data_IF_457647921160
#
_entry.id   IF_457647921160
#
_cell.length_a   1.000
_cell.length_b   1.000
_cell.length_c   1.000
_cell.angle_alpha   90.00
_cell.angle_beta   90.00
_cell.angle_gamma   90.00
#
_symmetry.space_group_name_H-M   'P 1'
#
loop_
_entity.id
_entity.type
_entity.pdbx_description
1 polymer ?
#
# COMPACT_ATOMS: atom_id res chain seq x y z
N UNK A 1 -16.00 12.81 3.07
CA UNK A 1 -15.09 11.95 3.41
C UNK A 1 -15.58 10.44 3.60
N UNK A 2 -16.49 10.30 4.65
CA UNK A 2 -16.65 9.25 5.18
C UNK A 2 -17.19 8.19 4.27
N UNK A 3 -18.01 9.25 3.59
CA UNK A 3 -19.22 8.56 2.38
C UNK A 3 -18.51 8.27 1.26
N UNK A 4 -17.14 8.44 0.99
CA UNK A 4 -16.33 8.51 0.09
C UNK A 4 -15.46 6.76 0.28
N UNK A 5 -14.94 6.70 1.72
CA UNK A 5 -15.03 5.29 2.34
C UNK A 5 -15.92 4.47 2.53
N UNK A 6 -16.40 4.76 3.13
CA UNK A 6 -18.14 3.94 2.83
C UNK A 6 -18.49 3.10 1.34
N UNK A 7 -18.41 3.87 0.49
CA UNK A 7 -18.41 3.50 -0.73
C UNK A 7 -16.87 2.62 -1.34
N UNK A 8 -16.28 2.77 -1.30
CA UNK A 8 -15.20 2.31 -1.08
C UNK A 8 -14.95 0.88 -0.54
N UNK A 9 -15.44 0.72 0.71
CA UNK A 9 -15.62 -0.69 1.32
C UNK A 9 -16.92 -0.95 1.07
N UNK A 10 -17.69 -0.91 0.18
CA UNK A 10 -18.68 -1.58 0.08
C UNK A 10 -18.63 -1.76 -1.55
N UNK A 11 -18.22 -1.37 -2.18
CA UNK A 11 -17.36 -2.03 -3.47
C UNK A 11 -16.48 -3.07 -3.32
N UNK A 12 -15.49 -2.84 -2.26
CA UNK A 12 -14.31 -4.00 -2.19
C UNK A 12 -14.82 -5.20 -1.60
N UNK A 13 -16.23 -4.87 -0.46
CA UNK A 13 -16.83 -6.36 -0.36
C UNK A 13 -18.04 -6.88 -1.25
N UNK A 14 -18.64 -5.64 -2.31
CA UNK A 14 -19.47 -6.75 -3.18
C UNK A 14 -18.76 -7.00 -4.73
N UNK A 15 -17.72 -6.88 -4.77
CA UNK A 15 -16.97 -7.39 -6.09
C UNK A 15 -16.99 -8.81 -5.60
N UNK A 16 -16.75 -9.58 -4.41
CA UNK A 16 -16.76 -10.87 -4.08
C UNK A 16 -17.95 -11.49 -4.57
N UNK A 17 -17.64 -12.24 -5.25
CA UNK A 17 -19.04 -12.96 -6.35
C UNK A 17 -19.94 -13.60 -5.59
N UNK A 18 -19.55 -14.56 -4.44
CA UNK A 18 -19.45 -15.75 -3.79
C UNK A 18 -20.43 -15.01 -2.15
N UNK A 19 -21.61 -15.40 -1.51
CA UNK A 19 -22.44 -14.94 -0.40
C UNK A 19 -21.65 -15.02 0.05
N UNK A 20 -20.75 -16.36 0.69
CA UNK A 20 -20.19 -17.07 1.58
C UNK A 20 -18.51 -15.87 1.97
N UNK A 21 -18.21 -15.98 0.60
CA UNK A 21 -17.14 -14.89 0.65
C UNK A 21 -17.38 -12.86 0.85
N UNK A 22 -18.52 -13.06 0.59
CA UNK A 22 -19.09 -11.26 1.04
C UNK A 22 -18.48 -11.21 2.54
N UNK A 23 -19.64 -12.47 3.25
CA UNK A 23 -19.80 -12.47 4.86
C UNK A 23 -18.25 -13.14 5.45
N UNK A 24 -17.59 -13.77 4.82
CA UNK A 24 -15.67 -13.30 4.59
C UNK A 24 -14.99 -12.20 5.21
N UNK A 25 -15.73 -11.29 4.27
CA UNK A 25 -15.01 -10.35 3.94
C UNK A 25 -15.50 -8.58 4.54
N UNK A 26 -16.90 -8.92 4.93
CA UNK A 26 -17.07 -8.44 5.78
C UNK A 26 -17.07 -8.43 7.31
N UNK A 27 -16.73 -9.87 7.66
CA UNK A 27 -16.16 -10.35 8.80
C UNK A 27 -14.43 -9.72 9.45
N UNK A 28 -13.94 -9.66 8.05
CA UNK A 28 -12.83 -9.63 8.36
C UNK A 28 -12.34 -8.20 8.46
N UNK A 29 -13.45 -7.30 7.49
CA UNK A 29 -13.45 -6.07 7.49
C UNK A 29 -13.96 -5.41 8.91
N UNK A 30 -14.94 -5.64 10.00
CA UNK A 30 -15.49 -5.73 11.03
C UNK A 30 -14.27 -5.90 12.29
N UNK A 31 -13.67 -6.88 12.11
CA UNK A 31 -12.46 -7.50 13.07
C UNK A 31 -11.35 -6.21 12.67
N UNK A 32 -10.84 -6.37 11.74
CA UNK A 32 -10.23 -5.09 11.51
C UNK A 32 -10.24 -3.68 12.70
N UNK A 33 -11.59 -3.59 12.02
CA UNK A 33 -12.63 -2.17 12.72
C UNK A 33 -12.43 -2.29 14.22
N UNK A 34 -12.86 -3.13 14.77
CA UNK A 34 -12.91 -3.19 15.95
C UNK A 34 -11.65 -3.45 16.86
N UNK A 35 -10.75 -4.00 16.46
CA UNK A 35 -9.07 -4.00 16.80
C UNK A 35 -8.76 -2.54 16.62
N UNK A 36 -8.56 -2.26 15.28
CA UNK A 36 -8.54 -0.48 15.40
C UNK A 36 -8.65 0.40 16.77
N UNK A 37 -10.32 0.45 16.78
CA UNK A 37 -11.23 0.57 17.67
C UNK A 37 -10.83 0.33 19.35
N UNK A 38 -9.95 -0.69 19.29
CA UNK A 38 -9.73 -1.32 20.40
C UNK A 38 -8.21 -0.93 20.61
N UNK A 39 -7.36 -0.84 20.03
CA UNK A 39 -6.10 -0.18 19.99
C UNK A 39 -6.08 1.45 20.21
N UNK A 40 -6.93 2.46 19.47
CA UNK A 40 -6.47 3.61 19.86
C UNK A 40 -7.58 4.09 21.11
N UNK A 41 -7.89 3.30 21.85
CA UNK A 41 -8.68 3.49 22.69
C UNK A 41 -7.45 3.02 24.16
N UNK A 42 -6.88 2.63 23.95
CA UNK A 42 -5.48 2.02 24.73
C UNK A 42 -4.46 3.33 24.87
N UNK A 43 -4.33 3.39 26.64
CA UNK A 43 -3.12 4.09 26.90
C UNK A 43 -1.43 4.01 26.19
N UNK A 44 -1.34 2.81 25.32
CA UNK A 44 -0.15 1.84 25.21
C UNK A 44 0.30 2.97 23.57
N UNK A 45 1.30 4.37 24.45
CA UNK A 45 1.90 4.97 23.07
C UNK A 45 0.69 5.78 22.06
N UNK A 46 0.67 7.63 22.58
CA UNK A 46 -0.28 8.53 22.53
C UNK A 46 -0.57 8.28 21.29
N UNK A 47 -2.35 8.33 20.69
CA UNK A 47 -3.03 8.25 20.00
C UNK A 47 -2.35 7.24 18.48
N UNK A 48 -1.62 8.23 17.66
CA UNK A 48 -1.17 7.24 16.66
C UNK A 48 -0.31 6.19 16.97
N UNK A 49 1.09 6.44 18.21
CA UNK A 49 2.00 5.87 18.46
C UNK A 49 1.24 4.27 19.02
N UNK A 50 0.30 4.22 19.44
CA UNK A 50 -0.32 2.57 19.62
C UNK A 50 -0.42 1.78 18.28
N UNK A 51 -0.28 2.50 17.24
CA UNK A 51 0.22 1.61 15.86
C UNK A 51 0.81 0.63 15.40
N UNK A 52 2.03 1.62 15.96
CA UNK A 52 3.37 1.05 16.15
C UNK A 52 3.69 -0.26 16.68
N UNK A 53 3.37 -0.40 17.71
CA UNK A 53 3.28 -1.91 18.58
C UNK A 53 2.44 -3.01 18.04
N UNK A 54 1.62 -2.12 17.58
CA UNK A 54 0.00 -3.22 16.56
C UNK A 54 0.75 -4.18 15.59
N UNK A 55 0.77 -2.80 14.23
CA UNK A 55 1.56 -3.42 13.06
C UNK A 55 2.85 -4.01 13.38
N UNK A 56 3.94 -3.35 13.97
CA UNK A 56 5.21 -4.28 14.41
C UNK A 56 5.01 -5.61 15.20
N UNK A 57 3.74 -6.21 15.87
CA UNK A 57 3.74 -7.30 16.17
C UNK A 57 2.96 -8.16 14.91
N UNK A 58 1.79 -7.57 14.29
CA UNK A 58 0.86 -8.37 13.35
C UNK A 58 1.87 -9.04 12.22
N UNK A 59 2.72 -7.64 11.67
CA UNK A 59 3.52 -8.22 10.49
C UNK A 59 4.73 -8.30 10.82
N UNK A 60 5.97 -7.32 11.67
CA UNK A 60 6.83 -8.06 11.73
C UNK A 60 7.39 -9.24 12.73
N UNK A 61 6.67 -8.93 13.96
CA UNK A 61 6.81 -10.22 14.88
C UNK A 61 6.66 -11.12 14.47
N UNK A 62 5.57 -11.23 13.86
CA UNK A 62 5.00 -12.51 13.30
C UNK A 62 5.32 -13.46 12.61
N UNK A 63 6.59 -12.48 11.27
CA UNK A 63 7.38 -13.58 10.27
C UNK A 63 8.72 -13.58 11.01
N UNK A 64 8.82 -13.35 12.07
CA UNK A 64 10.68 -13.11 12.85
C UNK A 64 10.60 -14.39 13.33
N UNK A 65 9.00 -14.92 14.54
CA UNK A 65 9.00 -15.69 15.05
C UNK A 65 9.05 -16.67 14.34
N UNK A 66 8.14 -17.02 13.36
CA UNK A 66 8.23 -17.85 12.49
C UNK A 66 9.28 -18.29 11.59
N UNK A 67 10.38 -17.81 11.42
CA UNK A 67 11.57 -17.41 10.71
C UNK A 67 12.37 -17.95 11.81
N UNK A 68 12.82 -17.44 12.76
CA UNK A 68 13.17 -18.38 14.02
C UNK A 68 13.26 -19.69 14.05
N UNK A 69 11.99 -20.09 14.25
CA UNK A 69 11.22 -21.60 14.18
C UNK A 69 11.64 -22.60 13.16
N UNK A 70 11.80 -21.80 11.41
CA UNK A 70 12.01 -22.59 10.39
C UNK A 70 13.65 -22.83 10.22
N UNK A 71 14.25 -23.77 9.80
CA UNK A 71 15.15 -24.09 8.82
C UNK A 71 15.41 -22.99 7.47
N UNK A 72 15.59 -21.90 7.50
CA UNK A 72 15.86 -21.10 5.81
C UNK A 72 16.98 -21.55 5.34
N UNK A 73 16.77 -22.48 4.03
CA UNK A 73 17.53 -22.51 2.95
C UNK A 73 16.97 -21.83 1.65
N UNK A 74 18.18 -20.87 1.60
CA UNK A 74 17.90 -19.87 0.53
C UNK A 74 16.91 -21.08 -1.42
N UNK A 75 15.95 -20.70 -1.39
CA UNK A 75 15.42 -21.59 -2.12
C UNK A 75 16.00 -20.95 -3.63
N UNK A 76 16.13 -22.06 -4.68
CA UNK A 76 16.59 -22.11 -5.99
C UNK A 76 16.51 -20.75 -6.94
N UNK A 77 16.93 -19.56 -6.87
CA UNK A 77 16.49 -18.63 -7.13
C UNK A 77 16.63 -18.64 -8.50
N UNK A 78 15.26 -18.77 -9.50
CA UNK A 78 15.19 -18.99 -10.78
C UNK A 78 15.59 -17.30 -11.32
N UNK A 79 16.70 -17.36 -12.25
CA UNK A 79 16.88 -15.60 -12.74
C UNK A 79 15.78 -16.04 -14.21
N UNK A 80 14.79 -15.37 -14.30
CA UNK A 80 14.52 -15.33 -15.46
C UNK A 80 14.96 -14.27 -15.79
N UNK A 81 15.99 -14.54 -17.50
CA UNK A 81 16.47 -12.89 -18.28
C UNK A 81 14.98 -12.84 -19.34
N UNK A 82 14.05 -13.09 -19.12
CA UNK A 82 13.11 -12.60 -20.08
C UNK A 82 12.38 -10.90 -19.16
N UNK A 83 12.86 -10.11 -19.51
CA UNK A 83 12.57 -8.58 -19.33
C UNK A 83 10.66 -8.95 -19.62
N UNK A 84 10.09 -7.87 -17.71
CA UNK A 84 8.69 -7.77 -18.54
C UNK A 84 8.03 -6.93 -19.64
N UNK A 85 7.58 -7.51 -20.29
CA UNK A 85 7.16 -6.95 -21.39
C UNK A 85 6.35 -5.88 -21.38
N UNK A 86 6.68 -4.69 -21.71
CA UNK A 86 5.84 -3.29 -20.97
C UNK A 86 4.61 -3.17 -21.99
N UNK A 87 4.69 -3.54 -23.57
CA UNK A 87 3.53 -3.53 -24.09
C UNK A 87 2.10 -4.62 -23.35
N UNK A 88 2.86 -6.13 -23.99
CA UNK A 88 1.64 -6.93 -23.13
C UNK A 88 0.55 -6.15 -21.95
N UNK A 89 1.96 -5.18 -20.83
CA UNK A 89 1.72 -5.13 -19.08
C UNK A 89 1.11 -3.59 -19.31
N UNK A 90 0.74 -3.02 -20.36
CA UNK A 90 0.56 -0.97 -20.20
C UNK A 90 -0.51 -0.99 -19.61
N UNK A 91 -1.34 -1.59 -20.09
CA UNK A 91 -2.99 -1.31 -19.10
C UNK A 91 -2.70 -1.86 -17.71
N UNK A 92 -2.13 -2.63 -17.04
CA UNK A 92 -1.77 -2.61 -15.77
C UNK A 92 -1.14 -1.67 -14.79
N UNK A 93 -0.03 -0.87 -15.19
CA UNK A 93 1.25 0.09 -15.79
C UNK A 93 0.68 1.11 -15.31
N UNK A 94 -0.74 1.45 -16.50
CA UNK A 94 -1.26 2.88 -16.48
C UNK A 94 -2.04 2.84 -15.62
N UNK A 95 -2.94 1.71 -15.16
CA UNK A 95 -4.51 1.82 -14.26
C UNK A 95 -3.63 2.11 -13.24
N UNK A 96 -2.61 1.11 -12.52
CA UNK A 96 -1.73 1.25 -11.21
C UNK A 96 -1.03 2.60 -11.01
N UNK A 97 -0.39 3.29 -11.63
CA UNK A 97 -0.05 4.50 -11.81
C UNK A 97 -1.34 5.42 -11.28
N UNK A 98 -1.78 5.49 -12.62
CA UNK A 98 -3.34 6.30 -11.63
C UNK A 98 -3.81 5.96 -10.56
N UNK A 99 -4.18 5.18 -10.34
CA UNK A 99 -4.90 4.82 -9.13
C UNK A 99 -4.07 4.94 -8.14
N UNK A 100 -2.24 4.82 -8.60
CA UNK A 100 -1.73 5.26 -6.96
C UNK A 100 -1.47 6.87 -7.02
N UNK A 101 -1.88 7.67 -8.01
CA UNK A 101 -2.15 9.24 -8.07
C UNK A 101 -3.17 9.66 -7.30
N UNK A 102 -4.45 9.02 -7.80
CA UNK A 102 -5.72 8.88 -7.06
C UNK A 102 -5.70 8.92 -5.30
N UNK A 103 -5.38 7.65 -5.12
CA UNK A 103 -5.11 6.85 -3.90
C UNK A 103 -4.26 7.65 -2.87
N UNK A 104 -3.13 8.66 -3.49
CA UNK A 104 -2.64 9.26 -2.80
C UNK A 104 -2.43 10.69 -2.43
N UNK A 105 -4.10 11.06 -3.12
CA UNK A 105 -4.52 12.09 -2.73
C UNK A 105 -5.91 12.02 -1.70
N UNK A 106 -6.82 11.19 -2.10
CA UNK A 106 -7.82 10.32 -1.12
C UNK A 106 -7.03 9.95 0.63
N UNK A 107 -7.35 11.17 1.60
CA UNK A 107 -6.78 10.55 2.93
C UNK A 107 -7.91 8.84 3.01
N UNK A 108 -7.70 8.10 3.73
CA UNK A 108 -7.88 6.76 3.91
C UNK A 108 -8.21 5.83 3.06
N UNK A 109 -7.50 5.86 1.78
CA UNK A 109 -6.93 5.09 0.50
C UNK A 109 -5.87 4.72 0.28
N UNK A 110 -5.72 3.49 0.42
CA UNK A 110 -4.15 2.45 0.52
C UNK A 110 -3.83 2.20 -0.97
N UNK A 111 -2.60 1.78 -0.54
CA UNK A 111 -2.34 0.88 -2.26
C UNK A 111 -2.66 -0.46 -2.49
N UNK A 112 -3.83 -1.08 -1.37
CA UNK A 112 -3.93 -2.38 -1.87
C UNK A 112 -5.29 -2.30 -2.34
N UNK A 113 -6.30 -0.78 -1.53
CA UNK A 113 -7.52 -0.51 -2.30
C UNK A 113 -7.34 0.38 -3.73
N UNK A 114 -6.10 0.93 -3.60
CA UNK A 114 -5.49 1.33 -5.55
C UNK A 114 -5.23 -0.14 -6.15
N UNK A 115 -4.84 -1.01 -6.23
CA UNK A 115 -4.50 -2.32 -6.55
C UNK A 115 -6.08 -2.89 -7.02
N UNK A 116 -6.44 -3.38 -5.85
CA UNK A 116 -8.49 -3.97 -6.06
C UNK A 116 -8.81 -2.79 -7.69
N UNK A 117 -8.77 -1.81 -7.35
CA UNK A 117 -9.26 -1.03 -8.37
C UNK A 117 -8.64 -1.00 -9.68
N UNK A 118 -6.99 -1.42 -9.71
CA UNK A 118 -6.77 -1.67 -11.31
C UNK A 118 -7.05 -3.03 -12.12
N UNK A 119 -7.34 -3.57 -10.58
CA UNK A 119 -7.79 -5.39 -11.48
C UNK A 119 -9.03 -4.75 -12.12
N UNK A 120 -10.06 -4.25 -11.34
CA UNK A 120 -11.25 -4.14 -11.97
C UNK A 120 -11.56 -3.16 -13.35
N UNK A 121 -10.45 -1.78 -13.33
CA UNK A 121 -10.02 -1.56 -14.23
C UNK A 121 -9.91 -2.53 -15.85
N UNK A 122 -8.68 -3.57 -14.92
CA UNK A 122 -8.26 -3.83 -16.40
C UNK A 122 -8.57 -5.64 -16.49
N UNK A 123 -10.09 -5.34 -16.21
CA UNK A 123 -10.56 -7.00 -15.65
C UNK A 123 -9.73 -8.31 -15.69
N UNK A 124 -8.44 -7.94 -15.09
CA UNK A 124 -7.39 -8.81 -14.39
C UNK A 124 -7.58 -9.90 -13.35
N UNK A 125 -7.83 -10.94 -13.34
CA UNK A 125 -7.59 -11.67 -11.83
C UNK A 125 -6.18 -12.58 -11.94
N UNK A 126 -5.49 -12.38 -12.74
CA UNK A 126 -4.10 -13.07 -12.83
C UNK A 126 -3.14 -12.31 -11.73
N UNK A 127 -2.61 -13.23 -10.78
CA UNK A 127 -1.32 -12.91 -10.01
C UNK A 127 -0.43 -11.57 -10.69
N UNK A 128 0.12 -11.73 -11.81
CA UNK A 128 0.93 -11.40 -12.89
C UNK A 128 0.66 -9.69 -12.74
N UNK A 129 -0.69 -9.47 -13.00
CA UNK A 129 -1.20 -8.51 -13.45
C UNK A 129 -1.47 -7.53 -12.24
N UNK A 130 -2.14 -8.23 -11.22
CA UNK A 130 -1.99 -7.93 -9.72
C UNK A 130 -0.66 -7.21 -9.01
N UNK A 131 0.63 -8.18 -9.86
CA UNK A 131 2.17 -7.71 -8.95
C UNK A 131 2.44 -6.56 -9.64
N UNK A 132 2.12 -6.40 -11.23
CA UNK A 132 1.96 -5.13 -12.17
C UNK A 132 1.67 -3.87 -11.73
N UNK A 133 0.27 -3.99 -11.28
CA UNK A 133 -0.73 -2.80 -10.84
C UNK A 133 -0.42 -2.40 -9.55
N UNK A 134 -0.12 -3.61 -8.53
CA UNK A 134 0.45 -2.95 -7.24
C UNK A 134 1.71 -2.34 -7.06
N UNK A 135 2.23 -2.44 -7.97
CA UNK A 135 3.80 -2.06 -8.34
C UNK A 135 3.65 -0.94 -8.88
N UNK A 136 2.97 -0.27 -10.08
CA UNK A 136 2.89 0.93 -10.25
C UNK A 136 2.16 1.85 -9.19
N UNK A 137 1.27 1.35 -8.69
CA UNK A 137 0.32 2.01 -7.31
C UNK A 137 1.21 2.52 -6.32
N UNK A 138 2.21 1.42 -6.04
CA UNK A 138 3.75 2.12 -5.05
C UNK A 138 4.32 3.08 -5.40
N UNK A 139 5.11 2.80 -6.50
CA UNK A 139 5.88 3.71 -7.17
C UNK A 139 5.29 5.10 -7.22
N UNK A 140 3.81 5.29 -7.94
CA UNK A 140 3.48 6.52 -7.88
C UNK A 140 3.03 7.57 -6.41
N UNK A 141 2.66 6.53 -5.81
CA UNK A 141 2.97 6.80 -4.28
C UNK A 141 3.65 7.56 -3.73
N UNK A 142 4.90 6.51 -3.84
CA UNK A 142 5.89 7.05 -3.73
C UNK A 142 6.25 8.58 -3.62
N UNK A 143 6.22 8.52 -5.38
CA UNK A 143 6.66 9.68 -5.72
C UNK A 143 5.65 11.17 -5.44
N UNK A 144 4.45 10.57 -5.33
CA UNK A 144 3.41 11.79 -4.59
C UNK A 144 3.99 12.07 -3.60
N UNK A 145 4.27 10.97 -2.25
CA UNK A 145 4.78 11.15 -1.03
C UNK A 145 5.64 12.30 -1.18
N UNK A 146 6.87 12.63 -1.57
CA UNK A 146 7.60 13.61 -1.94
C UNK A 146 7.50 14.68 -2.87
N UNK A 147 6.72 14.91 -3.45
CA UNK A 147 5.91 16.03 -4.17
C UNK A 147 4.89 16.56 -3.35
N UNK A 148 4.22 15.89 -2.44
CA UNK A 148 3.64 16.56 -1.46
C UNK A 148 4.58 16.86 -0.18
N UNK A 149 5.31 16.28 0.25
CA UNK A 149 6.16 16.54 0.95
C UNK A 149 6.58 18.15 0.76
N UNK A 150 7.27 18.25 -0.53
CA UNK A 150 7.44 19.86 -1.16
C UNK A 150 6.83 20.81 -1.44
N UNK A 151 5.35 20.29 -1.70
CA UNK A 151 4.64 20.98 -1.89
C UNK A 151 3.53 21.60 -1.13
N UNK A 152 3.10 20.70 0.01
CA UNK A 152 2.15 21.29 1.22
C UNK A 152 3.00 21.26 2.69
N UNK A 153 4.46 20.44 2.62
CA UNK A 153 4.59 21.01 3.99
C UNK A 153 4.16 19.36 4.89
N UNK A 154 3.70 18.98 4.41
CA UNK A 154 2.77 17.25 4.83
C UNK A 154 3.57 16.21 4.83
N UNK A 155 3.98 15.44 5.49
CA UNK A 155 4.18 14.00 5.01
C UNK A 155 3.40 13.10 4.89
N UNK A 156 3.37 12.13 3.31
CA UNK A 156 2.33 11.34 3.40
C UNK A 156 2.63 9.78 3.57
N UNK A 157 3.85 9.51 3.83
CA UNK A 157 4.57 8.35 4.53
C UNK A 157 5.68 8.09 5.45
N UNK A 158 5.88 7.01 6.08
CA UNK A 158 6.93 7.06 7.25
C UNK A 158 8.07 7.46 6.16
N UNK A 159 8.74 6.69 5.22
CA UNK A 159 9.62 7.61 4.60
C UNK A 159 9.83 9.12 4.57
N UNK A 160 8.51 9.82 3.69
CA UNK A 160 8.58 11.11 3.99
C UNK A 160 8.54 11.70 5.04
N UNK A 161 8.19 11.06 6.30
CA UNK A 161 8.26 11.97 8.05
C UNK A 161 9.53 11.64 8.11
N UNK A 162 10.49 10.32 8.17
CA UNK A 162 11.79 10.46 7.98
C UNK A 162 12.87 11.89 7.28
N UNK A 163 12.47 11.82 6.54
CA UNK A 163 12.99 12.85 5.32
C UNK A 163 13.03 14.11 5.97
N UNK A 164 11.59 14.83 5.99
CA UNK A 164 11.32 15.74 6.91
C UNK A 164 11.97 16.32 8.19
N UNK A 165 12.29 15.12 9.15
CA UNK A 165 12.92 15.42 10.01
C UNK A 165 14.75 15.14 9.94
N UNK A 166 15.36 15.40 8.47
CA UNK A 166 16.53 14.97 8.86
C UNK A 166 17.06 16.34 7.69
N UNK A 167 16.18 16.86 6.67
CA UNK A 167 16.04 17.47 5.85
C UNK A 167 15.18 18.54 5.16
N UNK A 168 15.16 19.95 4.94
CA UNK A 168 14.75 20.67 4.61
C UNK A 168 14.53 20.48 3.03
N UNK A 169 13.32 20.32 2.68
CA UNK A 169 13.13 19.80 1.32
C UNK A 169 12.97 20.74 -0.23
N UNK A 170 13.99 21.31 -0.40
CA UNK A 170 14.00 22.11 -1.49
C UNK A 170 13.87 21.78 -2.84
N UNK A 171 13.47 22.33 -4.14
CA UNK A 171 13.28 21.84 -5.22
C UNK A 171 14.55 20.65 -5.99
N UNK A 172 15.95 21.24 -5.34
CA UNK A 172 17.18 20.14 -5.64
C UNK A 172 17.01 18.76 -5.08
N UNK A 173 16.74 18.78 -3.94
CA UNK A 173 16.17 17.70 -3.02
C UNK A 173 14.96 16.48 -3.75
N UNK A 174 14.24 17.67 -4.05
CA UNK A 174 13.12 16.94 -4.14
C UNK A 174 13.30 15.80 -6.20
N UNK A 175 14.56 16.71 -6.52
CA UNK A 175 14.64 16.04 -8.61
C UNK A 175 15.55 14.42 -7.44
N UNK A 176 16.29 15.23 -6.53
CA UNK A 176 17.12 13.50 -5.88
C UNK A 176 16.75 12.67 -5.24
N UNK A 177 15.31 13.13 -4.53
CA UNK A 177 14.31 12.02 -4.11
C UNK A 177 13.29 11.52 -4.83
N UNK A 178 13.22 12.07 -5.88
CA UNK A 178 12.29 11.64 -7.27
C UNK A 178 13.35 10.49 -7.97
N UNK A 179 14.35 11.10 -8.16
CA UNK A 179 15.53 10.21 -8.60
C UNK A 179 15.58 8.89 -8.09
N UNK A 180 15.82 8.98 -6.54
CA UNK A 180 16.14 7.53 -5.90
C UNK A 180 14.62 6.87 -6.05
N UNK A 181 13.83 7.38 -6.24
CA UNK A 181 12.33 6.55 -6.22
C UNK A 181 12.24 5.82 -7.40
N UNK A 182 12.91 6.40 -8.26
CA UNK A 182 12.67 6.02 -9.83
C UNK A 182 13.66 4.48 -10.03
N UNK A 183 14.68 5.02 -9.41
CA UNK A 183 16.10 3.69 -9.73
C UNK A 183 16.22 2.59 -8.53
N UNK A 184 15.91 2.84 -7.61
CA UNK A 184 15.85 1.51 -6.26
C UNK A 184 14.76 0.92 -6.96
#
# INVERSE_FOLDING_TARGET
MHWLLIGIVALMIFIERKLSKILWATGIFLLSGILGVIVLDTNVGAGDGALMPLLGGLFGMSVLLVSMNTKSDFPKQEISEEPLEIRANSRPICTGATAGFITGIIPGVGPAQGTVLTQLATRSGGTRDFLVGVSGVNTAKALLSFAALYIIGRPRSGAAVAVDQILDVGASELIFLIGIALFA
#
